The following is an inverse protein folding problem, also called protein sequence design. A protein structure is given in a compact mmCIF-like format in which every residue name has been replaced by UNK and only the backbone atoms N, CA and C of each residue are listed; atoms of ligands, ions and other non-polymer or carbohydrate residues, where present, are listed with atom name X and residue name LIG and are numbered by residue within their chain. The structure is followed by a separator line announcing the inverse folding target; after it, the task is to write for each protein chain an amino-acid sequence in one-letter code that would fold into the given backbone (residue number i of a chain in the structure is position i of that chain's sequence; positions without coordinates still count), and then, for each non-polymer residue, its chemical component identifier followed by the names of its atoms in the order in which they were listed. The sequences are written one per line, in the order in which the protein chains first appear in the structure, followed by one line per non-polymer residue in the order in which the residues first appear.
data_IF_600248928477
#
_entry.id   IF_600248928477
#
_cell.length_a   1.000
_cell.length_b   1.000
_cell.length_c   1.000
_cell.angle_alpha   90.00
_cell.angle_beta   90.00
_cell.angle_gamma   90.00
#
_symmetry.space_group_name_H-M   'P 1'
#
loop_
_entity.id
_entity.type
_entity.pdbx_description
1 polymer ?
#
# COMPACT_ATOMS: atom_id res chain seq x y z
N UNK A 1 -3.86 -2.76 -32.87
CA UNK A 1 -3.78 -3.18 -32.31
C UNK A 1 -3.90 -4.63 -32.42
N UNK A 2 -5.00 -5.86 -33.43
CA UNK A 2 -5.34 -6.86 -33.86
C UNK A 2 -3.72 -7.84 -34.17
N UNK A 3 -2.97 -6.65 -35.17
CA UNK A 3 -2.23 -7.48 -35.79
C UNK A 3 -0.80 -7.30 -35.38
N UNK A 4 -1.01 -6.64 -34.70
CA UNK A 4 0.77 -6.79 -33.82
C UNK A 4 0.75 -7.30 -32.33
N UNK A 5 1.64 -8.65 -32.32
CA UNK A 5 1.77 -9.35 -31.39
C UNK A 5 3.19 -8.81 -30.90
N UNK A 6 3.14 -8.15 -29.29
CA UNK A 6 4.45 -7.32 -28.79
C UNK A 6 4.30 -8.06 -27.09
N UNK A 7 5.05 -8.66 -27.17
CA UNK A 7 5.73 -9.28 -25.41
C UNK A 7 5.10 -8.78 -24.38
N UNK A 8 4.38 -8.93 -23.20
CA UNK A 8 4.08 -8.01 -22.29
C UNK A 8 5.50 -7.13 -21.68
N UNK A 9 6.62 -7.80 -21.60
CA UNK A 9 7.80 -7.06 -21.17
C UNK A 9 8.31 -5.57 -22.22
N UNK A 10 8.14 -6.00 -23.98
CA UNK A 10 8.02 -4.71 -24.24
C UNK A 10 7.11 -3.52 -24.15
N UNK A 11 5.70 -4.28 -24.06
CA UNK A 11 5.04 -3.18 -23.57
C UNK A 11 5.37 -2.51 -22.07
N UNK A 12 5.44 -3.49 -20.95
CA UNK A 12 6.32 -2.44 -20.00
C UNK A 12 6.87 -1.72 -20.08
N UNK A 13 8.45 -2.01 -20.66
CA UNK A 13 9.54 -1.31 -21.18
C UNK A 13 9.34 0.23 -21.48
N UNK A 14 8.42 0.15 -22.53
CA UNK A 14 7.74 1.45 -23.24
C UNK A 14 7.11 2.31 -22.13
N UNK A 15 6.25 2.00 -20.89
CA UNK A 15 5.44 2.48 -19.95
C UNK A 15 6.55 2.90 -18.96
N UNK A 16 7.76 1.82 -18.79
CA UNK A 16 8.76 2.45 -17.96
C UNK A 16 9.41 4.04 -18.56
N UNK A 17 9.47 3.30 -19.56
CA UNK A 17 10.76 4.67 -20.22
C UNK A 17 9.76 6.22 -19.95
N UNK A 18 8.07 6.30 -20.37
CA UNK A 18 7.09 7.35 -19.96
C UNK A 18 7.45 7.50 -18.60
N UNK A 19 7.75 6.58 -17.70
CA UNK A 19 7.87 7.07 -15.92
C UNK A 19 9.56 7.18 -16.06
N UNK A 20 9.88 6.60 -16.59
CA UNK A 20 11.64 7.21 -16.45
C UNK A 20 11.99 8.72 -17.56
N UNK A 21 11.17 9.57 -17.37
CA UNK A 21 11.64 10.93 -17.51
C UNK A 21 11.53 10.97 -19.80
N UNK A 22 11.74 9.56 -20.31
CA UNK A 22 11.27 9.27 -21.55
C UNK A 22 13.18 8.49 -21.95
N UNK A 23 14.01 7.99 -20.96
CA UNK A 23 15.18 7.36 -20.70
C UNK A 23 14.36 5.78 -20.93
N UNK A 24 14.75 4.91 -21.79
CA UNK A 24 14.68 3.51 -22.06
C UNK A 24 15.38 2.96 -21.05
N UNK A 25 15.45 1.68 -20.83
CA UNK A 25 15.78 1.02 -19.82
C UNK A 25 15.99 -0.14 -20.70
N UNK A 26 17.05 -1.47 -20.61
CA UNK A 26 16.93 -2.59 -21.21
C UNK A 26 16.33 -3.29 -19.89
N UNK A 27 15.67 -4.21 -20.25
CA UNK A 27 15.39 -5.25 -19.21
C UNK A 27 15.75 -6.05 -18.49
N UNK A 28 15.66 -5.71 -16.88
CA UNK A 28 16.95 -6.72 -16.43
C UNK A 28 16.22 -8.04 -15.51
N UNK A 29 16.04 -8.94 -15.69
CA UNK A 29 15.92 -10.17 -14.46
C UNK A 29 16.77 -10.38 -13.66
N UNK A 30 18.22 -10.71 -13.76
CA UNK A 30 18.96 -10.80 -12.84
C UNK A 30 20.16 -9.52 -12.47
N UNK A 31 20.22 -9.29 -11.48
CA UNK A 31 20.46 -7.83 -10.85
C UNK A 31 22.21 -8.29 -10.56
N UNK A 32 22.74 -9.34 -10.08
CA UNK A 32 24.03 -10.03 -9.83
C UNK A 32 23.59 -11.75 -9.14
N UNK A 33 25.03 -12.15 -9.55
CA UNK A 33 25.37 -13.49 -8.80
C UNK A 33 26.13 -13.51 -7.95
N UNK A 34 25.84 -14.31 -6.45
CA UNK A 34 26.31 -14.46 -5.19
C UNK A 34 26.84 -15.71 -5.06
N UNK A 35 27.37 -16.32 -4.53
CA UNK A 35 28.33 -17.00 -4.30
C UNK A 35 29.46 -17.25 -2.70
N UNK A 36 28.47 -17.60 -1.79
CA UNK A 36 29.45 -17.54 -0.22
C UNK A 36 29.14 -15.92 0.31
N UNK A 37 28.31 -15.03 -0.22
CA UNK A 37 28.42 -13.83 -0.13
C UNK A 37 28.89 -13.05 -0.60
N UNK A 38 29.98 -13.31 -1.63
CA UNK A 38 30.82 -12.90 -2.62
C UNK A 38 30.47 -12.52 -4.12
N UNK A 39 29.87 -11.26 -4.60
CA UNK A 39 29.04 -10.97 -5.84
C UNK A 39 30.33 -11.47 -6.51
N UNK A 40 30.00 -12.24 -7.98
CA UNK A 40 31.06 -12.88 -8.73
C UNK A 40 30.60 -12.43 -10.11
N UNK A 41 29.11 -11.80 -10.29
CA UNK A 41 28.50 -11.18 -11.23
C UNK A 41 28.22 -10.13 -11.10
N UNK A 42 28.15 -9.28 -11.88
CA UNK A 42 26.66 -7.67 -11.68
C UNK A 42 26.42 -7.47 -12.92
N UNK A 43 25.35 -7.30 -13.07
CA UNK A 43 24.58 -6.82 -14.21
C UNK A 43 24.13 -5.32 -13.91
N UNK A 44 25.28 -3.92 -14.65
CA UNK A 44 24.74 -3.22 -14.23
C UNK A 44 23.13 -2.88 -15.18
N UNK A 45 22.58 -1.60 -14.85
CA UNK A 45 21.69 -0.96 -15.72
C UNK A 45 21.91 -0.33 -17.17
N UNK A 46 21.29 -0.83 -18.15
CA UNK A 46 22.06 -0.46 -19.41
C UNK A 46 21.25 0.40 -20.12
N UNK A 47 21.23 1.38 -20.90
CA UNK A 47 20.35 2.42 -21.51
C UNK A 47 19.93 1.85 -22.22
N UNK A 48 19.17 1.87 -23.50
CA UNK A 48 19.01 1.29 -24.72
C UNK A 48 18.66 2.67 -25.72
N UNK A 49 17.74 4.09 -25.12
CA UNK A 49 17.67 4.82 -25.27
C UNK A 49 17.63 6.27 -24.70
N UNK A 50 18.63 7.07 -24.51
CA UNK A 50 18.30 8.44 -23.86
C UNK A 50 17.09 9.32 -23.54
N UNK A 51 16.66 9.04 -24.74
CA UNK A 51 14.69 9.44 -24.83
C UNK A 51 14.53 9.39 -26.11
N UNK A 52 12.91 8.66 -25.66
CA UNK A 52 11.95 8.16 -26.84
C UNK A 52 11.14 8.83 -27.53
N UNK A 53 11.00 10.71 -27.16
CA UNK A 53 10.66 11.58 -27.49
C UNK A 53 11.11 12.81 -26.89
N UNK A 54 10.34 13.99 -27.75
CA UNK A 54 10.79 15.29 -27.03
C UNK A 54 9.52 15.44 -26.17
N UNK A 55 10.71 16.25 -24.80
CA UNK A 55 9.81 16.79 -23.56
C UNK A 55 8.60 17.24 -23.71
N UNK A 56 8.29 18.19 -24.45
CA UNK A 56 6.55 18.13 -24.63
C UNK A 56 5.82 17.27 -24.54
N UNK A 57 6.18 16.02 -25.67
CA UNK A 57 5.35 15.06 -26.10
C UNK A 57 5.14 14.29 -24.97
N UNK A 58 6.44 13.94 -24.02
CA UNK A 58 6.11 13.38 -23.22
C UNK A 58 5.55 13.41 -21.60
N UNK A 59 5.99 14.95 -21.32
CA UNK A 59 4.87 15.83 -20.67
C UNK A 59 2.94 15.08 -20.79
N UNK A 60 2.92 15.79 -21.51
CA UNK A 60 1.31 15.48 -22.70
C UNK A 60 0.92 13.93 -22.30
N UNK A 61 1.76 13.09 -22.88
CA UNK A 61 1.52 11.50 -22.59
C UNK A 61 1.31 11.02 -21.12
N UNK A 62 2.25 11.79 -20.02
CA UNK A 62 2.16 11.45 -18.82
C UNK A 62 0.64 12.11 -18.46
N UNK A 63 0.60 13.51 -18.63
CA UNK A 63 -0.74 13.65 -18.52
C UNK A 63 -2.36 12.89 -19.01
N UNK A 64 -1.74 12.87 -20.02
CA UNK A 64 -3.28 11.61 -21.07
C UNK A 64 -3.47 10.25 -19.93
N UNK A 65 -2.26 9.58 -19.53
CA UNK A 65 -1.91 8.18 -18.81
C UNK A 65 -2.88 8.40 -17.48
N UNK A 66 -1.96 9.48 -16.65
CA UNK A 66 -2.94 10.02 -15.50
C UNK A 66 -4.11 10.19 -15.16
N UNK A 67 -4.46 10.85 -16.76
CA UNK A 67 -6.34 11.30 -16.99
C UNK A 67 -6.87 9.99 -17.01
N UNK A 68 -6.50 8.65 -17.49
CA UNK A 68 -6.87 7.57 -18.41
C UNK A 68 -7.45 6.93 -16.62
N UNK A 69 -6.54 6.98 -15.82
CA UNK A 69 -7.15 6.29 -14.16
C UNK A 69 -7.79 7.41 -13.36
N UNK A 70 -7.70 8.77 -13.31
CA UNK A 70 -8.20 9.40 -12.23
C UNK A 70 -9.56 9.90 -13.27
N UNK A 71 -9.54 9.88 -14.68
CA UNK A 71 -11.51 10.68 -14.82
C UNK A 71 -11.90 9.29 -16.23
N UNK A 72 -10.84 8.25 -16.39
CA UNK A 72 -11.36 7.46 -17.61
C UNK A 72 -11.61 6.05 -17.19
N UNK A 73 -11.71 4.74 -18.06
CA UNK A 73 -11.83 3.37 -17.70
C UNK A 73 -10.81 2.38 -16.80
N UNK A 74 -9.41 3.49 -16.53
CA UNK A 74 -8.73 3.36 -15.73
C UNK A 74 -8.79 3.44 -13.93
N UNK A 75 -10.07 4.03 -13.55
CA UNK A 75 -10.65 4.36 -12.58
C UNK A 75 -10.20 3.04 -11.31
N UNK A 76 -10.33 1.94 -11.69
CA UNK A 76 -10.32 0.57 -10.64
C UNK A 76 -8.86 0.41 -10.64
N UNK A 77 -7.88 1.01 -11.15
CA UNK A 77 -6.30 0.86 -10.82
C UNK A 77 -5.94 1.97 -9.88
N UNK A 78 -6.99 3.02 -9.73
CA UNK A 78 -5.96 4.22 -9.21
C UNK A 78 -6.33 3.67 -7.65
N UNK A 79 -5.23 4.49 -6.46
CA UNK A 79 -5.27 4.63 -5.02
C UNK A 79 -6.36 6.13 -4.55
N UNK A 80 -6.84 5.81 -3.44
CA UNK A 80 -7.15 6.98 -2.88
C UNK A 80 -5.97 7.79 -2.26
N UNK A 81 -4.40 6.54 -1.85
CA UNK A 81 -3.16 7.04 -1.26
C UNK A 81 -2.26 7.88 -2.06
N UNK A 82 -2.06 7.47 -3.44
CA UNK A 82 -0.83 7.95 -4.17
C UNK A 82 -2.00 7.78 -5.54
N UNK A 83 -1.21 8.63 -6.44
CA UNK A 83 -2.01 8.74 -8.36
C UNK A 83 -1.00 7.31 -8.99
N UNK A 84 -1.72 6.78 -9.56
CA UNK A 84 -1.48 6.34 -10.56
C UNK A 84 -1.45 6.55 -12.23
N UNK A 85 -0.29 6.10 -12.98
CA UNK A 85 -0.76 6.40 -14.38
C UNK A 85 -0.66 4.88 -14.90
N UNK A 86 -1.92 5.32 -16.31
CA UNK A 86 -1.34 4.12 -16.98
C UNK A 86 -2.55 3.48 -18.13
N UNK A 87 -2.45 2.63 -18.69
CA UNK A 87 -3.52 2.58 -19.71
C UNK A 87 -4.39 0.79 -19.92
N UNK A 88 -5.25 0.75 -20.35
CA UNK A 88 -6.30 -0.31 -20.63
C UNK A 88 -5.96 -0.76 -21.62
N UNK A 89 -6.24 -2.04 -21.78
CA UNK A 89 -6.36 -2.58 -23.00
C UNK A 89 -6.89 -4.01 -22.93
N UNK A 90 -7.81 -4.12 -24.23
CA UNK A 90 -9.12 -5.33 -24.00
C UNK A 90 -8.99 -5.84 -26.03
N UNK A 91 -8.50 -6.40 -25.81
CA UNK A 91 -7.99 -7.47 -27.53
C UNK A 91 -8.33 -8.42 -27.40
N UNK A 92 -9.46 -8.77 -28.94
CA UNK A 92 -10.02 -10.33 -29.17
C UNK A 92 -8.35 -11.01 -29.54
N UNK A 93 -8.33 -12.08 -29.42
CA UNK A 93 -7.39 -13.27 -29.06
C UNK A 93 -7.72 -14.02 -30.95
N UNK A 94 -7.25 -14.16 -32.07
CA UNK A 94 -7.10 -15.26 -32.63
C UNK A 94 -7.04 -16.36 -32.56
N UNK A 95 -7.81 -17.27 -33.19
CA UNK A 95 -7.52 -18.54 -32.94
C UNK A 95 -6.46 -19.42 -34.11
N UNK A 96 -5.71 -18.42 -34.78
CA UNK A 96 -4.97 -18.73 -35.90
C UNK A 96 -5.63 -18.74 -36.88
N UNK A 97 -5.89 -20.12 -37.93
CA UNK A 97 -6.22 -20.27 -38.93
C UNK A 97 -7.92 -19.96 -39.33
N UNK A 98 -8.29 -20.07 -37.99
CA UNK A 98 -10.39 -19.70 -37.30
C UNK A 98 -10.49 -18.85 -36.74
N UNK A 99 -9.57 -17.75 -37.50
CA UNK A 99 -9.67 -16.13 -37.18
C UNK A 99 -10.42 -15.93 -35.52
N UNK A 100 -11.27 -15.06 -35.46
CA UNK A 100 -11.05 -14.08 -34.43
C UNK A 100 -12.97 -14.78 -33.52
N UNK A 101 -13.25 -15.39 -34.75
CA UNK A 101 -15.27 -15.55 -34.29
C UNK A 101 -15.48 -16.87 -34.62
N UNK A 102 -15.01 -18.05 -34.27
CA UNK A 102 -15.12 -19.56 -34.46
C UNK A 102 -14.58 -19.63 -32.77
N UNK A 103 -16.01 -20.55 -32.41
CA UNK A 103 -16.41 -21.10 -30.93
C UNK A 103 -15.73 -20.11 -29.81
N UNK A 104 -16.55 -19.14 -29.72
CA UNK A 104 -16.41 -17.85 -28.69
C UNK A 104 -15.09 -17.36 -29.22
N UNK A 105 -15.23 -15.97 -28.52
CA UNK A 105 -14.00 -15.19 -28.34
C UNK A 105 -13.44 -14.78 -27.41
N UNK A 106 -12.30 -15.11 -27.21
CA UNK A 106 -11.12 -14.62 -26.55
C UNK A 106 -10.77 -13.52 -26.30
N UNK A 107 -10.55 -12.88 -25.06
CA UNK A 107 -10.11 -11.36 -25.10
C UNK A 107 -8.37 -11.53 -24.09
N UNK A 108 -7.70 -10.79 -24.71
CA UNK A 108 -6.51 -10.24 -23.51
C UNK A 108 -6.69 -9.08 -23.29
N UNK A 109 -7.19 -9.02 -21.72
CA UNK A 109 -7.54 -8.36 -20.86
C UNK A 109 -5.88 -7.43 -20.70
N UNK A 110 -5.55 -6.21 -20.47
CA UNK A 110 -4.49 -6.07 -19.84
C UNK A 110 -4.37 -4.02 -19.13
N UNK A 111 -3.30 -4.22 -18.08
CA UNK A 111 -3.42 -2.69 -18.04
C UNK A 111 -1.58 -2.50 -17.65
N UNK A 112 -1.46 -1.58 -18.09
CA UNK A 112 0.09 -1.17 -18.31
C UNK A 112 -0.22 0.23 -17.88
N UNK A 113 1.00 0.56 -16.71
CA UNK A 113 1.12 2.22 -15.62
C UNK A 113 2.21 1.50 -15.09
N UNK A 114 2.10 2.97 -13.94
CA UNK A 114 3.47 2.99 -13.14
C UNK A 114 3.12 4.53 -12.07
N UNK A 115 3.36 3.83 -10.93
CA UNK A 115 3.21 4.62 -10.13
C UNK A 115 4.42 4.90 -8.92
N UNK A 116 4.32 6.02 -7.74
CA UNK A 116 3.20 6.64 -7.70
C UNK A 116 3.61 7.81 -9.29
N UNK A 117 2.21 8.66 -9.83
CA UNK A 117 2.20 9.32 -10.73
C UNK A 117 3.19 10.35 -11.15
N UNK A 118 3.32 11.15 -10.30
CA UNK A 118 4.42 12.08 -9.94
C UNK A 118 5.42 12.09 -9.51
N UNK A 119 5.50 10.76 -8.88
CA UNK A 119 7.11 10.26 -8.48
C UNK A 119 7.63 9.11 -8.88
N UNK A 120 7.46 8.38 -10.21
CA UNK A 120 7.60 7.28 -10.21
C UNK A 120 8.50 5.97 -9.81
N UNK A 121 8.52 5.23 -9.15
CA UNK A 121 8.97 4.36 -8.98
C UNK A 121 9.06 2.74 -9.20
N UNK A 122 7.49 2.94 -9.69
CA UNK A 122 7.60 1.18 -9.85
C UNK A 122 6.59 0.97 -11.15
N UNK A 123 6.97 0.20 -12.38
CA UNK A 123 6.31 0.37 -13.12
C UNK A 123 5.48 -1.41 -13.09
N UNK A 124 4.39 -1.68 -13.70
CA UNK A 124 3.46 -2.81 -13.85
C UNK A 124 2.79 -2.94 -15.01
N UNK A 125 3.00 -3.99 -15.69
CA UNK A 125 1.85 -4.90 -16.34
C UNK A 125 1.04 -6.11 -16.16
N UNK A 126 -0.47 -5.62 -15.94
CA UNK A 126 -1.12 -7.22 -15.65
C UNK A 126 -1.61 -7.56 -17.32
N UNK A 127 -1.90 -8.96 -17.62
CA UNK A 127 -1.97 -9.18 -18.64
C UNK A 127 -3.11 -10.88 -18.16
N UNK A 128 -4.28 -10.58 -18.45
CA UNK A 128 -5.08 -11.90 -18.57
C UNK A 128 -6.00 -12.53 -19.67
N UNK A 129 -5.64 -13.99 -19.55
CA UNK A 129 -6.62 -13.93 -20.51
C UNK A 129 -8.01 -14.30 -20.04
N UNK A 130 -9.03 -14.05 -21.24
CA UNK A 130 -10.39 -14.22 -20.53
C UNK A 130 -11.15 -14.75 -22.02
N UNK A 131 -11.95 -16.26 -21.66
CA UNK A 131 -13.16 -16.16 -22.41
C UNK A 131 -14.28 -15.79 -22.67
N UNK A 132 -14.91 -14.91 -23.66
CA UNK A 132 -16.24 -14.62 -23.31
C UNK A 132 -16.49 -13.27 -22.41
N UNK A 133 -17.53 -12.81 -22.68
CA UNK A 133 -18.47 -11.59 -21.88
C UNK A 133 -18.32 -12.18 -20.27
N UNK A 134 -18.29 -10.97 -19.73
CA UNK A 134 -17.67 -9.20 -20.11
C UNK A 134 -16.13 -9.65 -19.60
N UNK A 135 -15.39 -8.23 -20.82
CA UNK A 135 -14.38 -8.82 -20.64
C UNK A 135 -14.15 -6.89 -20.82
N UNK A 136 -13.25 -6.74 -19.67
CA UNK A 136 -12.65 -5.41 -19.46
C UNK A 136 -11.01 -5.20 -19.07
N UNK A 137 -10.04 -4.92 -19.57
CA UNK A 137 -9.09 -4.42 -18.97
C UNK A 137 -9.16 -3.59 -17.93
N UNK A 138 -9.99 -2.56 -17.90
CA UNK A 138 -9.79 -1.48 -16.68
C UNK A 138 -10.16 -2.13 -15.31
N UNK A 139 -11.26 -3.09 -15.57
CA UNK A 139 -12.51 -3.75 -14.60
C UNK A 139 -11.76 -5.08 -14.18
N UNK A 140 -10.63 -5.67 -14.88
CA UNK A 140 -9.94 -6.89 -14.19
C UNK A 140 -8.86 -6.99 -14.09
N UNK A 141 -7.91 -6.59 -15.08
CA UNK A 141 -6.55 -6.21 -15.05
C UNK A 141 -6.01 -4.96 -14.23
N UNK A 142 -6.60 -4.01 -14.55
CA UNK A 142 -6.94 -2.46 -13.30
C UNK A 142 -6.83 -3.07 -11.91
N UNK A 143 -8.12 -3.76 -11.81
CA UNK A 143 -8.14 -4.41 -10.02
C UNK A 143 -7.11 -4.99 -9.80
N UNK A 144 -6.50 -6.17 -10.31
CA UNK A 144 -4.84 -6.78 -10.20
C UNK A 144 -3.91 -5.97 -9.82
N UNK A 145 -3.44 -4.60 -10.77
CA UNK A 145 -2.66 -3.83 -10.97
C UNK A 145 -2.77 -2.94 -9.57
N UNK A 146 -4.03 -2.74 -9.51
CA UNK A 146 -4.05 -2.01 -7.94
C UNK A 146 -4.09 -2.54 -6.78
N UNK A 147 -4.36 -3.55 -6.42
CA UNK A 147 -3.92 -4.58 -5.48
C UNK A 147 -2.31 -4.92 -5.32
N UNK A 148 -1.85 -5.11 -6.41
CA UNK A 148 0.07 -5.15 -6.95
C UNK A 148 0.39 -3.47 -6.42
N UNK A 149 -0.25 -2.66 -6.54
CA UNK A 149 0.24 -1.44 -6.57
C UNK A 149 0.16 -0.56 -4.75
N UNK A 150 -1.07 -1.23 -4.24
CA UNK A 150 -1.47 -0.88 -2.50
C UNK A 150 -0.14 -1.68 -1.98
N UNK A 151 -0.24 -3.08 -2.05
CA UNK A 151 0.25 -4.08 -1.74
C UNK A 151 2.07 -3.70 -1.33
N UNK A 152 3.01 -3.19 -2.58
CA UNK A 152 4.14 -2.08 -2.58
C UNK A 152 4.23 -1.02 -1.94
N UNK A 153 3.82 -0.48 -2.06
CA UNK A 153 3.38 1.03 -1.51
C UNK A 153 3.30 1.04 0.25
N UNK A 154 2.16 0.21 0.28
CA UNK A 154 2.73 -0.43 1.60
C UNK A 154 3.63 -0.97 2.61
N UNK A 155 4.20 -1.50 1.91
CA UNK A 155 5.83 -2.08 1.68
C UNK A 155 6.81 -0.90 2.37
N UNK A 156 6.67 -0.05 0.72
CA UNK A 156 7.61 0.91 0.96
C UNK A 156 7.26 1.74 2.27
N UNK A 157 5.95 2.58 2.39
CA UNK A 157 6.34 3.26 3.29
C UNK A 157 6.44 2.67 4.88
N UNK A 158 6.66 1.42 5.17
CA UNK A 158 6.82 0.51 6.12
C UNK A 158 8.58 0.35 6.21
N UNK A 159 9.57 0.94 5.20
CA UNK A 159 11.00 1.59 4.70
C UNK A 159 11.32 2.93 4.62
N UNK A 160 10.40 3.76 4.07
CA UNK A 160 10.86 5.30 4.35
C UNK A 160 10.31 5.84 5.74
N UNK A 161 9.52 5.25 6.55
CA UNK A 161 9.64 5.25 7.78
C UNK A 161 11.21 4.99 8.19
N UNK A 162 12.19 4.57 8.31
CA UNK A 162 13.44 4.71 8.30
C UNK A 162 14.64 5.84 7.84
N UNK A 163 13.76 6.57 6.95
CA UNK A 163 15.06 7.19 6.05
C UNK A 163 14.07 8.47 6.28
N UNK A 164 12.99 8.96 6.41
CA UNK A 164 12.74 10.25 6.41
C UNK A 164 12.35 11.39 7.57
N UNK A 165 13.76 12.16 7.74
CA UNK A 165 14.21 13.07 8.36
C UNK A 165 13.50 14.26 8.23
N UNK A 166 12.71 14.29 6.80
CA UNK A 166 11.90 15.40 6.79
C UNK A 166 9.96 15.00 7.63
N UNK A 167 10.15 14.87 8.41
CA UNK A 167 9.30 15.05 9.10
C UNK A 167 8.21 16.09 9.30
N UNK A 168 7.31 16.65 7.80
CA UNK A 168 6.14 17.62 7.36
C UNK A 168 5.06 17.03 7.69
N UNK A 169 4.57 15.63 8.03
CA UNK A 169 3.31 15.08 7.87
C UNK A 169 3.41 13.88 8.41
N UNK A 170 3.34 13.26 9.25
CA UNK A 170 3.65 12.38 9.91
C UNK A 170 1.78 11.97 10.46
N UNK A 171 1.37 11.44 9.36
CA UNK A 171 -0.56 11.16 10.29
C UNK A 171 -0.16 10.44 11.52
N UNK A 172 -0.44 11.09 12.67
CA UNK A 172 -0.15 10.08 13.83
C UNK A 172 -1.44 9.15 14.00
N UNK A 173 -1.15 8.24 14.31
CA UNK A 173 -2.71 7.42 14.16
C UNK A 173 -3.81 7.64 15.45
N UNK A 174 -4.76 7.61 15.24
CA UNK A 174 -5.88 7.74 16.39
C UNK A 174 -5.56 6.08 17.45
N UNK A 175 -5.29 6.37 18.55
CA UNK A 175 -4.49 5.45 19.58
C UNK A 175 -5.57 5.05 20.33
N UNK A 176 -6.25 4.22 20.33
CA UNK A 176 -7.25 3.40 21.60
C UNK A 176 -6.68 3.90 22.96
N UNK A 177 -7.33 4.39 23.99
CA UNK A 177 -7.35 4.04 25.59
C UNK A 177 -6.88 2.06 25.77
N UNK A 178 -5.81 2.39 26.17
CA UNK A 178 -5.48 0.61 27.08
C UNK A 178 -4.42 0.48 27.78
N UNK A 179 -3.49 -0.32 26.88
CA UNK A 179 -2.18 -0.63 27.63
C UNK A 179 -1.38 0.32 27.23
N UNK A 180 -1.13 1.82 27.91
CA UNK A 180 -0.20 2.42 26.96
C UNK A 180 1.27 2.24 27.17
N UNK A 181 1.71 0.73 27.72
CA UNK A 181 3.07 0.29 27.80
C UNK A 181 3.39 -0.43 26.18
N UNK A 182 2.04 -1.05 26.08
CA UNK A 182 1.81 -1.32 24.30
C UNK A 182 2.09 -0.26 23.49
N UNK A 183 1.25 0.36 23.72
CA UNK A 183 1.14 1.59 22.84
C UNK A 183 2.05 1.87 22.54
N UNK A 184 3.29 2.33 23.66
CA UNK A 184 4.29 2.98 23.19
C UNK A 184 5.40 2.03 22.54
N UNK A 185 5.24 0.81 23.06
CA UNK A 185 6.21 -0.03 22.49
C UNK A 185 6.04 -0.36 20.78
N UNK A 186 4.81 -0.70 20.45
CA UNK A 186 4.82 -0.20 19.07
C UNK A 186 4.37 0.77 18.40
N UNK A 187 4.30 1.81 18.78
CA UNK A 187 4.28 3.72 18.52
C UNK A 187 6.32 3.76 18.03
N UNK A 188 7.09 3.39 18.79
CA UNK A 188 8.49 3.46 18.54
C UNK A 188 9.25 2.64 17.83
N UNK A 189 8.36 1.61 17.56
CA UNK A 189 9.03 0.15 16.54
C UNK A 189 8.54 0.94 15.47
N UNK A 190 7.33 1.69 15.14
CA UNK A 190 6.74 2.35 13.98
C UNK A 190 7.44 3.77 13.60
N UNK A 191 8.51 4.05 14.53
CA UNK A 191 9.40 5.55 14.24
C UNK A 191 8.38 6.65 14.76
N UNK A 192 7.21 6.37 15.43
CA UNK A 192 6.67 7.44 15.96
C UNK A 192 6.55 7.67 17.62
N UNK A 193 7.19 8.95 17.12
CA UNK A 193 7.76 10.01 18.69
C UNK A 193 6.23 9.85 19.54
N UNK A 194 7.14 9.19 21.05
CA UNK A 194 5.81 9.31 21.78
C UNK A 194 6.49 10.37 23.14
N UNK A 195 4.91 10.48 24.14
CA UNK A 195 5.63 11.78 24.98
C UNK A 195 4.76 11.15 26.01
N UNK A 196 5.75 10.56 27.31
CA UNK A 196 5.08 10.10 28.40
C UNK A 196 6.10 10.86 29.50
N UNK A 197 4.32 10.75 30.70
CA UNK A 197 5.55 11.22 31.87
C UNK A 197 5.49 9.97 32.92
N UNK A 198 5.57 9.21 32.71
CA UNK A 198 5.27 7.71 34.02
C UNK A 198 6.72 6.88 32.80
N UNK A 199 7.35 6.33 34.23
CA UNK A 199 8.21 5.41 33.95
C UNK A 199 7.80 3.95 34.13
N UNK A 200 8.52 2.72 33.01
CA UNK A 200 8.02 1.63 33.09
C UNK A 200 8.59 0.95 31.69
N UNK A 201 8.95 -0.16 31.61
CA UNK A 201 9.46 -0.79 30.47
C UNK A 201 8.43 -2.51 29.79
N UNK A 202 8.14 -2.23 28.88
CA UNK A 202 7.34 -3.90 28.05
C UNK A 202 8.23 -4.83 28.85
N UNK A 203 9.06 -4.85 29.25
CA UNK A 203 10.08 -6.04 29.80
C UNK A 203 9.57 -6.47 30.82
N UNK A 204 8.99 -5.84 32.01
CA UNK A 204 8.68 -5.77 33.00
C UNK A 204 7.02 -6.40 33.28
N UNK A 205 6.24 -6.92 32.04
CA UNK A 205 5.19 -7.50 32.05
C UNK A 205 3.71 -7.17 32.91
N UNK A 206 4.31 -6.01 33.95
CA UNK A 206 2.95 -5.63 34.07
C UNK A 206 1.94 -4.27 33.19
N UNK A 207 1.04 -4.15 32.84
CA UNK A 207 0.38 -3.53 31.89
C UNK A 207 0.25 -1.96 32.61
N UNK A 208 0.23 -1.05 31.98
CA UNK A 208 0.14 0.62 32.36
C UNK A 208 -0.79 1.08 31.49
N UNK A 209 -1.91 1.21 32.47
CA UNK A 209 -3.61 1.60 32.21
C UNK A 209 -3.48 3.25 31.93
N UNK A 210 -3.89 3.68 30.58
CA UNK A 210 -4.12 5.20 30.10
C UNK A 210 -4.66 5.70 29.19
N UNK A 211 -4.52 6.44 28.52
CA UNK A 211 -5.23 7.24 27.46
C UNK A 211 -3.95 7.65 26.64
N UNK A 212 -4.18 7.78 24.93
CA UNK A 212 -3.14 8.14 24.22
C UNK A 212 -4.13 9.63 23.50
N UNK A 213 -3.39 10.42 23.67
CA UNK A 213 -4.08 11.78 22.93
C UNK A 213 -2.56 12.28 22.00
N UNK A 214 -3.72 12.63 21.01
CA UNK A 214 -2.60 13.10 19.34
C UNK A 214 -3.08 15.03 19.05
N UNK A 215 -2.14 16.01 19.77
CA UNK A 215 -2.78 16.98 19.56
C UNK A 215 -2.44 17.22 17.85
N UNK A 216 -3.10 18.24 17.39
CA UNK A 216 -3.13 18.47 16.23
C UNK A 216 -2.07 19.34 15.90
N UNK A 217 -1.39 18.88 15.01
CA UNK A 217 -0.08 19.67 14.16
C UNK A 217 1.60 19.39 14.88
N UNK A 218 1.13 18.12 16.17
CA UNK A 218 2.73 17.74 16.34
C UNK A 218 2.56 15.96 16.11
N UNK A 219 3.77 16.10 15.78
CA UNK A 219 3.96 14.35 15.44
C UNK A 219 4.27 13.27 16.44
N UNK A 220 3.81 14.00 17.59
CA UNK A 220 3.98 12.77 19.13
C UNK A 220 2.79 12.56 19.42
N UNK A 221 2.70 11.18 20.32
CA UNK A 221 1.61 10.75 20.88
C UNK A 221 1.86 11.06 22.52
N UNK A 222 0.79 11.63 22.63
CA UNK A 222 0.82 11.82 24.55
C UNK A 222 0.37 10.71 24.86
N UNK A 223 1.08 9.89 25.89
CA UNK A 223 0.53 8.69 26.68
C UNK A 223 0.59 8.92 28.19
N UNK A 224 -0.85 8.90 28.44
CA UNK A 224 -1.09 9.40 29.97
C UNK A 224 -1.18 8.35 30.78
N UNK A 225 -0.62 8.06 31.61
CA UNK A 225 -1.23 7.28 32.70
C UNK A 225 -2.29 7.52 33.58
N UNK A 226 -3.51 6.59 32.88
CA UNK A 226 -4.58 6.86 33.99
C UNK A 226 -4.36 5.83 35.50
N UNK A 227 -4.67 6.39 36.49
CA UNK A 227 -4.66 5.74 38.11
C UNK A 227 -5.95 4.86 38.01
N UNK A 228 -6.02 3.34 37.68
CA UNK A 228 -7.18 2.62 37.96
C UNK A 228 -7.43 2.68 39.33
N UNK A 229 -7.86 2.92 40.07
CA UNK A 229 -7.61 2.85 41.69
C UNK A 229 -8.12 1.24 41.96
N UNK A 230 -7.58 0.81 43.37
CA UNK A 230 -8.08 -0.67 43.19
C UNK A 230 -9.56 0.33 43.88
N UNK A 231 -10.54 0.39 43.53
CA UNK A 231 -11.58 0.44 43.97
C UNK A 231 -13.02 -0.92 43.96
N UNK A 232 -13.71 -0.62 45.12
CA UNK A 232 -15.27 -1.97 44.78
C UNK A 232 -15.96 -1.79 43.75
N UNK A 233 -15.35 -0.20 42.84
CA UNK A 233 -15.99 0.07 41.71
C UNK A 233 -15.55 -0.68 40.10
N UNK A 234 -16.63 -0.83 39.16
CA UNK A 234 -16.29 -1.56 38.11
C UNK A 234 -15.58 -0.43 37.51
N UNK A 235 -14.30 -0.43 36.95
CA UNK A 235 -13.72 0.48 36.26
C UNK A 235 -14.39 0.70 34.82
N UNK A 236 -14.65 2.16 34.39
CA UNK A 236 -14.76 2.33 33.26
C UNK A 236 -14.07 2.10 32.08
N UNK A 237 -14.46 1.27 31.00
CA UNK A 237 -13.56 0.67 29.84
C UNK A 237 -13.73 1.64 28.81
N UNK A 238 -14.66 2.03 28.59
CA UNK A 238 -15.43 3.27 27.19
C UNK A 238 -14.21 3.98 26.81
N UNK A 239 -13.48 3.43 24.87
CA UNK A 239 -13.06 4.03 24.30
C UNK A 239 -11.33 2.87 24.41
N UNK A 240 -11.19 1.98 25.19
CA UNK A 240 -10.09 0.93 25.10
C UNK A 240 -10.71 0.06 24.03
N UNK A 241 -9.65 -0.60 23.51
CA UNK A 241 -9.62 -2.29 22.78
C UNK A 241 -10.68 -2.83 23.70
N UNK A 242 -11.42 -3.71 22.81
CA UNK A 242 -11.94 -4.35 23.11
C UNK A 242 -11.04 -5.95 24.06
N UNK A 243 -9.95 -6.31 23.81
CA UNK A 243 -9.15 -7.07 24.22
C UNK A 243 -8.60 -6.16 25.64
N UNK A 244 -8.15 -5.12 25.95
CA UNK A 244 -7.95 -4.51 27.01
C UNK A 244 -8.74 -4.51 27.72
N UNK A 245 -10.29 -4.02 27.34
CA UNK A 245 -11.35 -4.02 28.54
C UNK A 245 -11.13 -5.24 29.31
N UNK A 246 -11.33 -6.17 28.14
CA UNK A 246 -11.71 -7.58 28.93
C UNK A 246 -10.49 -8.09 29.83
N UNK A 247 -9.70 -8.07 29.28
CA UNK A 247 -8.54 -8.45 30.49
C UNK A 247 -8.58 -7.25 31.56
N UNK A 248 -9.01 -6.01 31.42
CA UNK A 248 -8.68 -4.95 32.81
C UNK A 248 -10.14 -5.50 33.39
N UNK A 249 -11.75 -5.94 33.38
CA UNK A 249 -12.19 -6.33 33.59
C UNK A 249 -12.00 -7.61 34.48
N UNK A 250 -11.85 -8.70 33.76
CA UNK A 250 -11.85 -10.05 33.84
C UNK A 250 -10.83 -10.46 35.25
N UNK A 251 -9.59 -9.57 34.96
CA UNK A 251 -8.72 -9.56 35.97
C UNK A 251 -8.98 -8.87 37.40
N UNK A 252 -10.18 -8.29 37.48
CA UNK A 252 -10.91 -7.86 38.73
C UNK A 252 -11.69 -8.80 39.37
N UNK A 253 -12.17 -9.60 38.71
CA UNK A 253 -13.25 -11.08 39.07
C UNK A 253 -14.48 -10.80 38.30
N UNK A 254 -14.52 -9.26 37.47
CA UNK A 254 -15.92 -9.16 36.41
C UNK A 254 -16.10 -9.92 35.01
N UNK A 255 -16.95 -10.46 35.44
CA UNK A 255 -17.52 -12.00 34.12
C UNK A 255 -17.75 -10.20 32.83
N UNK A 256 -16.99 -10.61 31.80
CA UNK A 256 -17.26 -9.83 30.84
C UNK A 256 -18.41 -10.44 29.32
N UNK A 257 -19.19 -9.89 28.88
CA UNK A 257 -19.55 -10.24 27.64
C UNK A 257 -19.52 -8.98 26.93
N UNK A 258 -18.59 -9.42 25.31
CA UNK A 258 -18.55 -8.42 24.31
C UNK A 258 -19.54 -8.47 23.19
N UNK A 259 -20.22 -7.17 22.89
CA UNK A 259 -21.01 -7.43 21.58
C UNK A 259 -20.43 -6.03 20.70
N UNK A 260 -20.29 -7.13 19.65
CA UNK A 260 -19.20 -6.53 18.61
C UNK A 260 -17.63 -6.51 18.77
N UNK A 261 -17.10 -5.43 17.79
CA UNK A 261 -15.38 -5.60 18.11
C UNK A 261 -14.66 -4.47 17.41
N UNK A 262 -13.59 -4.04 18.29
CA UNK A 262 -12.72 -3.09 18.10
C UNK A 262 -12.55 -1.96 19.12
N UNK A 263 -13.24 -1.05 18.99
CA UNK A 263 -13.16 0.04 20.65
C UNK A 263 -14.64 -0.21 21.25
N UNK A 264 -14.58 0.18 22.34
CA UNK A 264 -15.45 0.04 23.55
C UNK A 264 -16.05 1.43 23.65
N UNK A 265 -17.37 1.37 22.73
CA UNK A 265 -18.27 2.88 22.96
C UNK A 265 -19.35 2.95 23.79
N UNK A 266 -19.61 1.60 24.81
CA UNK A 266 -20.57 1.61 25.48
C UNK A 266 -20.13 0.59 26.49
N UNK A 267 -20.69 0.97 27.97
CA UNK A 267 -20.71 0.12 28.80
C UNK A 267 -21.75 -0.22 29.71
N UNK A 268 -22.35 -1.36 29.96
CA UNK A 268 -23.43 -1.59 31.21
C UNK A 268 -22.79 -2.92 31.87
N UNK A 269 -23.69 -2.23 32.99
CA UNK A 269 -23.50 -3.29 34.01
C UNK A 269 -24.69 -4.12 33.94
#
# INVERSE_FOLDING_TARGET
GYETQVPPISTLTFYNAIANNGRMMRPRFVKQVVKNGEVIMDFPPEVMRASICKEKTLREIQTILDHVVSQGLGKKAGSPSFRVAGKTGTAQMSKGAQGYKSGGTNYLLSFAGYFPADAPRYSCIVCIQKSGLPASGGGMSGVVFHNIAEGIMAQSLKLDVADARDASSILVPDVKAGNILAADYVLSHLGIATNKNWSGSYADGNPVWGKAESKNHTNTVFLVRERIHRSKYVPDVTGMGARDAVYLLESRGVKTTVLGRGKVIQQSL
#
